data_IF_970705883940
#
_entry.id   IF_970705883940
#
_cell.length_a   1.000
_cell.length_b   1.000
_cell.length_c   1.000
_cell.angle_alpha   90.00
_cell.angle_beta   90.00
_cell.angle_gamma   90.00
#
_symmetry.space_group_name_H-M   'P 1'
#
loop_
_entity.id
_entity.type
_entity.pdbx_description
1 polymer ?
#
# COMPACT_ATOMS: atom_id res chain seq x y z
N UNK A 1 2.79 30.95 -7.04
CA UNK A 1 1.40 29.63 -5.97
C UNK A 1 1.38 28.43 -6.85
N UNK A 2 1.48 27.61 -6.51
CA UNK A 2 1.41 26.46 -7.81
C UNK A 2 0.08 25.39 -7.42
N UNK A 3 -0.96 25.45 -8.09
CA UNK A 3 -1.97 25.25 -7.87
C UNK A 3 -2.30 23.70 -7.75
N UNK A 4 -2.39 23.38 -6.61
CA UNK A 4 -2.44 21.34 -6.73
C UNK A 4 -3.82 20.85 -7.32
N UNK A 5 -3.26 20.13 -8.36
CA UNK A 5 -4.75 19.39 -8.86
C UNK A 5 -4.99 18.00 -8.40
N UNK A 6 -6.28 18.42 -7.32
CA UNK A 6 -6.75 17.40 -6.91
C UNK A 6 -7.18 16.12 -7.79
N UNK A 7 -6.35 14.68 -7.42
CA UNK A 7 -7.17 13.47 -8.22
C UNK A 7 -8.65 13.83 -9.04
N UNK A 8 -9.95 13.73 -7.82
CA UNK A 8 -10.75 13.91 -7.62
C UNK A 8 -11.74 15.76 -8.69
N UNK A 9 -10.98 16.50 -9.12
CA UNK A 9 -10.66 17.10 -9.98
C UNK A 9 -10.82 16.49 -11.69
N UNK A 10 -10.08 15.35 -11.60
CA UNK A 10 -9.64 14.88 -12.92
C UNK A 10 -10.90 14.64 -13.54
N UNK A 11 -11.19 13.20 -12.71
CA UNK A 11 -12.33 12.52 -12.96
C UNK A 11 -13.77 13.07 -13.59
N UNK A 12 -13.99 14.35 -13.10
CA UNK A 12 -15.16 14.83 -13.51
C UNK A 12 -15.47 15.67 -14.83
N UNK A 13 -14.58 15.44 -15.38
CA UNK A 13 -14.02 16.33 -16.60
C UNK A 13 -14.54 15.27 -17.92
N UNK A 14 -14.78 13.97 -17.52
CA UNK A 14 -14.89 12.89 -18.73
C UNK A 14 -15.67 12.82 -18.71
N UNK A 15 -17.03 13.53 -19.55
CA UNK A 15 -18.40 13.43 -19.79
C UNK A 15 -18.57 13.01 -21.21
N UNK A 16 -18.58 11.51 -21.25
CA UNK A 16 -18.92 10.53 -22.68
C UNK A 16 -20.13 10.87 -23.31
N UNK A 17 -20.24 10.79 -24.57
CA UNK A 17 -21.34 11.35 -25.17
C UNK A 17 -21.86 10.46 -25.93
N UNK A 18 -23.45 10.45 -26.13
CA UNK A 18 -23.99 9.65 -26.88
C UNK A 18 -24.50 7.91 -26.96
N UNK A 19 -25.46 7.26 -26.64
CA UNK A 19 -26.77 7.58 -27.42
C UNK A 19 -27.49 6.75 -28.03
N UNK A 20 -28.52 6.31 -28.08
CA UNK A 20 -29.63 5.37 -27.85
C UNK A 20 -30.09 4.80 -29.81
N UNK A 21 -30.22 3.78 -29.48
CA UNK A 21 -30.91 2.95 -30.73
C UNK A 21 -30.88 2.40 -31.77
N UNK A 22 -30.86 1.12 -32.56
CA UNK A 22 -31.50 0.53 -33.17
C UNK A 22 -31.53 0.39 -35.00
N UNK A 23 -31.28 -0.31 -35.59
CA UNK A 23 -31.94 -1.07 -36.60
C UNK A 23 -31.16 -2.20 -37.69
N UNK A 24 -32.04 -3.36 -37.72
CA UNK A 24 -31.91 -4.11 -38.58
C UNK A 24 -30.86 -4.37 -39.94
N UNK A 25 -30.16 -5.90 -39.97
CA UNK A 25 -29.97 -6.39 -41.33
C UNK A 25 -28.24 -6.39 -42.09
N UNK A 26 -27.68 -7.72 -42.52
CA UNK A 26 -26.43 -8.02 -42.71
C UNK A 26 -26.29 -8.05 -44.34
N UNK A 27 -25.03 -7.16 -44.90
CA UNK A 27 -25.35 -8.09 -46.73
C UNK A 27 -23.82 -7.69 -46.91
N UNK A 28 -22.69 -7.75 -46.55
CA UNK A 28 -21.85 -8.13 -47.99
C UNK A 28 -21.97 -6.93 -49.08
N UNK A 29 -20.28 -5.90 -49.21
CA UNK A 29 -19.22 -6.52 -50.06
C UNK A 29 -18.25 -5.85 -49.96
N UNK A 30 -17.09 -6.14 -49.96
CA UNK A 30 -16.30 -5.77 -51.16
C UNK A 30 -15.66 -4.10 -50.86
N UNK A 31 -13.99 -4.59 -51.14
CA UNK A 31 -13.73 -3.29 -51.68
C UNK A 31 -12.44 -2.45 -50.91
N UNK A 32 -11.93 -3.11 -50.61
CA UNK A 32 -10.38 -2.79 -50.05
C UNK A 32 -9.76 -1.02 -49.81
N UNK A 33 -9.36 -0.74 -48.11
CA UNK A 33 -7.94 -0.66 -48.15
C UNK A 33 -7.68 -0.75 -46.84
N UNK A 34 -6.07 -0.50 -46.50
CA UNK A 34 -5.37 -1.02 -45.56
C UNK A 34 -5.61 -0.15 -44.59
N UNK A 35 -5.17 -0.75 -43.16
CA UNK A 35 -4.38 -0.36 -41.90
C UNK A 35 -5.41 0.76 -41.28
N UNK A 36 -5.70 -0.10 -40.13
CA UNK A 36 -4.97 0.48 -38.96
C UNK A 36 -5.75 -0.60 -37.69
N UNK A 37 -4.78 -1.27 -37.01
CA UNK A 37 -5.00 -2.84 -35.68
C UNK A 37 -5.65 -1.97 -34.89
N UNK A 38 -6.95 -2.36 -34.96
CA UNK A 38 -7.83 -2.18 -33.58
C UNK A 38 -7.53 -3.48 -32.45
N UNK A 39 -6.86 -3.29 -31.66
CA UNK A 39 -6.28 -3.97 -30.45
C UNK A 39 -8.12 -4.65 -29.93
N UNK A 40 -8.32 -5.89 -29.36
CA UNK A 40 -8.99 -6.60 -28.89
C UNK A 40 -9.19 -5.82 -27.27
N UNK A 41 -11.28 -5.63 -27.17
CA UNK A 41 -11.53 -5.30 -26.40
C UNK A 41 -11.52 -6.26 -25.14
N UNK A 42 -10.46 -5.60 -24.10
CA UNK A 42 -9.83 -5.20 -22.68
C UNK A 42 -11.48 -5.45 -21.68
N UNK A 43 -12.09 -6.13 -21.14
CA UNK A 43 -12.73 -6.39 -20.31
C UNK A 43 -12.50 -5.88 -18.96
N UNK A 44 -12.58 -4.75 -18.80
CA UNK A 44 -12.14 -4.92 -17.12
C UNK A 44 -12.76 -5.38 -16.69
N UNK A 45 -13.12 -6.77 -15.88
CA UNK A 45 -13.37 -6.98 -14.73
C UNK A 45 -13.10 -6.66 -13.31
N UNK A 46 -13.95 -5.73 -13.19
CA UNK A 46 -13.54 -4.60 -11.72
C UNK A 46 -13.63 -5.49 -10.57
N UNK A 47 -13.70 -7.09 -10.90
CA UNK A 47 -13.69 -7.76 -8.92
C UNK A 47 -12.64 -7.87 -8.32
N UNK A 48 -11.68 -6.92 -8.08
CA UNK A 48 -10.44 -6.90 -6.91
C UNK A 48 -11.84 -7.07 -6.15
N UNK A 49 -10.60 -8.79 -5.49
CA UNK A 49 -10.83 -9.02 -4.40
C UNK A 49 -10.71 -8.69 -3.37
N UNK A 50 -11.63 -8.76 -2.15
CA UNK A 50 -11.22 -7.95 -0.84
C UNK A 50 -9.63 -7.42 -0.36
N UNK A 51 -9.14 -7.03 0.22
CA UNK A 51 -8.43 -6.63 0.81
C UNK A 51 -8.14 -7.93 1.89
N UNK A 52 -7.02 -8.80 2.19
CA UNK A 52 -6.81 -9.58 3.28
C UNK A 52 -6.24 -9.20 4.74
N UNK A 53 -7.44 -9.21 5.92
CA UNK A 53 -6.78 -8.85 7.00
C UNK A 53 -6.23 -9.48 7.57
N UNK A 54 -5.79 -9.38 8.50
CA UNK A 54 -5.43 -10.33 9.82
C UNK A 54 -5.65 -9.34 11.05
N UNK A 55 -5.72 -10.34 12.07
CA UNK A 55 -6.14 -9.83 13.29
C UNK A 55 -6.01 -10.98 14.09
N UNK A 56 -5.57 -10.05 15.86
CA UNK A 56 -5.31 -11.08 17.01
C UNK A 56 -5.41 -10.62 17.77
N UNK A 57 -6.42 -10.99 18.93
CA UNK A 57 -6.43 -10.11 20.35
C UNK A 57 -5.01 -10.88 21.23
N UNK A 58 -4.24 -11.55 20.86
CA UNK A 58 -3.27 -11.95 22.11
C UNK A 58 -1.97 -11.02 22.07
N UNK A 59 -1.96 -9.89 23.02
CA UNK A 59 -1.01 -9.03 22.91
C UNK A 59 0.33 -9.47 23.53
N UNK A 60 0.50 -10.84 23.61
CA UNK A 60 1.64 -11.84 23.86
C UNK A 60 2.87 -11.53 22.86
N UNK A 61 3.72 -11.70 23.09
CA UNK A 61 5.08 -12.04 21.94
C UNK A 61 4.98 -12.93 21.22
N UNK A 62 4.56 -14.17 21.42
CA UNK A 62 3.98 -15.45 20.82
C UNK A 62 2.87 -15.10 20.19
N UNK A 63 1.52 -13.97 20.44
CA UNK A 63 0.67 -13.65 19.83
C UNK A 63 1.39 -12.35 18.49
N UNK A 64 2.16 -12.13 18.57
CA UNK A 64 3.20 -11.32 17.99
C UNK A 64 3.71 -12.18 16.93
N UNK A 65 4.45 -12.97 17.28
CA UNK A 65 4.93 -14.18 16.10
C UNK A 65 4.57 -15.12 15.62
N UNK A 66 3.06 -14.85 16.05
CA UNK A 66 1.94 -15.74 15.04
C UNK A 66 1.26 -15.24 14.03
N UNK A 67 1.18 -13.89 14.45
CA UNK A 67 0.24 -12.92 13.41
C UNK A 67 1.20 -12.59 12.43
N UNK A 68 2.66 -12.19 12.76
CA UNK A 68 3.29 -12.15 11.90
C UNK A 68 3.74 -13.45 10.81
N UNK A 69 3.56 -14.65 11.30
CA UNK A 69 4.02 -16.19 10.17
C UNK A 69 3.29 -15.78 9.02
N UNK A 70 1.66 -15.49 9.35
CA UNK A 70 0.08 -15.35 8.30
C UNK A 70 0.78 -14.40 7.69
N UNK A 71 1.42 -13.01 8.26
CA UNK A 71 1.67 -12.00 6.65
C UNK A 71 2.73 -12.44 5.95
N UNK A 72 3.48 -13.05 6.72
CA UNK A 72 4.58 -13.51 5.70
C UNK A 72 5.06 -14.76 4.85
N UNK A 73 3.77 -15.30 4.84
CA UNK A 73 3.55 -16.87 4.27
C UNK A 73 4.40 -16.89 3.01
N UNK A 74 5.61 -17.67 2.97
CA UNK A 74 6.32 -17.46 1.44
C UNK A 74 6.98 -16.20 1.01
N UNK A 75 7.57 -15.42 2.07
CA UNK A 75 8.06 -13.94 2.07
C UNK A 75 9.63 -14.17 2.75
N UNK A 76 10.77 -14.43 2.36
CA UNK A 76 12.00 -14.61 3.06
C UNK A 76 11.99 -12.77 3.21
N UNK A 77 12.71 -12.04 4.09
CA UNK A 77 12.94 -10.83 4.02
C UNK A 77 14.86 -11.13 4.18
N UNK A 78 15.34 -11.06 3.08
CA UNK A 78 16.58 -11.46 1.99
C UNK A 78 17.59 -9.80 2.41
N UNK A 79 18.67 -10.00 3.18
CA UNK A 79 19.29 -8.73 3.61
C UNK A 79 19.71 -7.90 4.59
N UNK A 80 19.40 -6.66 4.91
CA UNK A 80 19.23 -5.80 5.83
C UNK A 80 17.77 -6.03 6.26
N UNK A 81 17.33 -6.39 7.50
CA UNK A 81 16.03 -5.79 7.70
C UNK A 81 16.14 -4.57 8.32
N UNK A 82 15.12 -3.71 8.67
CA UNK A 82 14.77 -2.59 9.42
C UNK A 82 13.35 -2.85 10.15
N UNK A 83 13.32 -2.54 11.65
CA UNK A 83 11.91 -2.58 12.64
C UNK A 83 11.67 -1.36 12.34
N UNK A 84 11.01 -0.95 11.86
CA UNK A 84 10.30 0.73 12.06
C UNK A 84 9.71 0.79 13.53
N UNK A 85 10.05 1.38 14.62
CA UNK A 85 9.70 1.75 15.55
C UNK A 85 9.54 2.99 16.25
N UNK A 86 8.40 3.84 16.86
CA UNK A 86 8.07 5.17 17.61
C UNK A 86 8.14 4.65 19.15
N UNK A 87 9.13 5.13 19.78
CA UNK A 87 9.84 5.21 21.14
C UNK A 87 9.19 6.03 21.85
N UNK A 88 8.16 7.13 21.22
CA UNK A 88 7.91 8.30 22.56
C UNK A 88 9.05 9.17 21.78
N UNK A 89 8.76 10.50 22.74
CA UNK A 89 9.43 11.47 23.15
C UNK A 89 9.91 10.95 24.40
N UNK A 90 10.82 11.77 25.24
CA UNK A 90 11.68 11.90 26.26
C UNK A 90 10.75 12.01 27.39
N UNK A 91 10.08 10.98 28.43
CA UNK A 91 9.79 10.97 29.44
C UNK A 91 8.00 10.10 28.95
N UNK A 92 8.12 9.71 27.60
CA UNK A 92 6.72 8.77 27.51
C UNK A 92 6.58 7.61 27.77
N UNK A 93 5.78 7.26 27.75
CA UNK A 93 5.19 5.39 28.33
C UNK A 93 4.65 4.26 28.02
N UNK A 94 4.27 5.56 26.87
CA UNK A 94 3.25 4.25 25.57
C UNK A 94 3.93 3.87 24.54
N UNK A 95 5.15 3.22 24.38
CA UNK A 95 6.12 2.52 23.53
C UNK A 95 5.98 1.24 23.36
N UNK A 96 5.89 0.34 22.36
CA UNK A 96 6.08 -1.28 22.67
C UNK A 96 7.09 -1.74 23.78
N UNK A 97 6.69 -2.58 24.70
CA UNK A 97 7.35 -3.01 25.36
C UNK A 97 8.76 -4.23 24.55
N UNK A 98 9.59 -3.67 25.48
CA UNK A 98 10.81 -4.19 24.88
C UNK A 98 10.87 -5.87 24.62
N UNK A 99 10.27 -6.45 25.90
CA UNK A 99 9.27 -8.08 26.02
C UNK A 99 8.50 -8.59 25.18
N UNK A 100 7.78 -7.60 24.54
CA UNK A 100 6.80 -7.92 23.35
C UNK A 100 7.03 -8.40 22.20
N UNK A 101 8.45 -6.96 21.99
CA UNK A 101 8.85 -7.15 20.64
C UNK A 101 10.45 -7.95 20.05
N UNK A 102 11.06 -8.11 21.51
CA UNK A 102 12.41 -8.78 21.20
C UNK A 102 12.43 -10.17 20.28
N UNK A 103 10.98 -10.92 20.56
CA UNK A 103 11.47 -11.95 19.86
C UNK A 103 11.35 -12.23 18.70
N UNK A 104 10.37 -11.18 18.12
CA UNK A 104 9.83 -10.83 16.72
C UNK A 104 11.13 -10.34 15.89
N UNK A 105 11.80 -8.94 16.21
CA UNK A 105 12.78 -8.30 15.75
C UNK A 105 14.00 -8.99 15.95
N UNK A 106 14.85 -10.37 16.80
CA UNK A 106 15.83 -10.94 16.79
C UNK A 106 15.37 -12.32 15.97
N UNK A 107 14.57 -12.98 15.30
CA UNK A 107 13.65 -13.88 14.62
C UNK A 107 14.12 -13.42 13.25
N UNK A 108 13.93 -11.89 12.49
CA UNK A 108 14.35 -11.73 11.40
C UNK A 108 15.10 -11.07 11.19
N UNK A 109 16.46 -11.10 11.82
CA UNK A 109 17.63 -10.45 12.58
C UNK A 109 17.50 -8.63 12.40
N UNK A 110 16.43 -8.44 12.64
CA UNK A 110 16.23 -6.90 12.33
C UNK A 110 17.09 -5.67 12.92
N UNK A 111 17.10 -5.00 12.79
CA UNK A 111 17.67 -3.56 13.26
C UNK A 111 16.87 -2.82 13.27
N UNK A 112 16.67 -1.89 14.71
CA UNK A 112 15.23 -1.07 15.29
C UNK A 112 15.69 0.47 14.14
N UNK A 113 14.87 0.97 13.94
CA UNK A 113 15.47 2.17 12.91
C UNK A 113 13.96 3.36 13.63
N UNK A 114 14.60 4.38 13.97
CA UNK A 114 13.78 5.63 14.09
C UNK A 114 14.18 6.90 13.49
N UNK A 115 13.49 7.80 13.84
CA UNK A 115 13.49 9.04 12.58
C UNK A 115 13.78 9.97 13.64
N UNK A 116 13.63 11.08 13.36
CA UNK A 116 13.87 12.50 13.69
C UNK A 116 12.74 12.93 13.86
N UNK A 117 12.19 13.43 15.05
CA UNK A 117 10.97 14.69 15.07
C UNK A 117 10.90 15.48 13.74
N UNK A 118 9.68 16.11 13.05
CA UNK A 118 9.58 16.92 12.26
C UNK A 118 9.92 18.50 13.02
N UNK A 119 8.95 18.56 14.17
CA UNK A 119 9.03 19.44 15.70
C UNK A 119 10.48 19.57 15.91
N UNK A 120 9.78 20.91 16.66
CA UNK A 120 11.37 20.49 17.57
C UNK A 120 11.71 20.07 18.46
N UNK A 121 12.38 19.61 19.72
CA UNK A 121 12.54 19.25 21.18
C UNK A 121 13.90 17.90 20.56
N UNK A 122 13.76 17.42 22.10
CA UNK A 122 14.81 16.12 22.86
C UNK A 122 14.87 15.04 21.11
N UNK A 123 13.91 15.15 20.37
CA UNK A 123 14.51 14.17 18.86
C UNK A 123 14.88 14.76 17.71
N UNK A 124 14.82 16.09 17.55
CA UNK A 124 14.68 17.12 16.47
C UNK A 124 16.07 16.42 15.29
N UNK A 125 16.78 16.38 15.58
CA UNK A 125 18.58 15.94 14.98
C UNK A 125 18.61 14.99 15.62
N UNK A 126 19.74 14.37 14.98
CA UNK A 126 20.64 13.19 15.47
C UNK A 126 21.32 12.78 16.52
N UNK A 127 21.75 14.30 16.60
CA UNK A 127 22.89 14.17 18.49
C UNK A 127 21.85 14.28 19.01
N UNK A 128 20.61 14.77 19.05
CA UNK A 128 19.76 15.09 20.02
C UNK A 128 19.01 13.46 20.31
N UNK A 129 18.65 13.12 19.10
CA UNK A 129 17.72 11.93 19.32
C UNK A 129 18.67 10.42 19.88
N UNK A 130 20.34 10.92 20.08
CA UNK A 130 20.87 9.47 20.39
C UNK A 130 21.16 9.63 22.17
#
# INVERSE_FOLDING_TARGET
MKKQLSRRKFLKNTTSVLGTAAIFAPLAKVFAKDEHTSNPLVTIDNHQAPSQVFFTNDISSSGLLNIYSRIVLNKELSGKVAVKLHSGEPGGHYYPDPNLIKDLVQSINGTIVECNTAYGGGRANTSAHK
#
